data_IF_703092150925
#
_entry.id   IF_703092150925
#
_cell.length_a   1.000
_cell.length_b   1.000
_cell.length_c   1.000
_cell.angle_alpha   90.00
_cell.angle_beta   90.00
_cell.angle_gamma   90.00
#
_symmetry.space_group_name_H-M   'P 1'
#
loop_
_entity.id
_entity.type
_entity.pdbx_description
1 polymer ?
#
# COMPACT_ATOMS: atom_id res chain seq x y z
N UNK A 1 -7.17 -0.25 0.93
CA UNK A 1 -7.58 0.55 1.41
C UNK A 1 -6.81 1.72 2.58
N UNK A 2 -5.88 0.63 3.18
CA UNK A 2 -4.78 1.39 4.57
C UNK A 2 -3.74 1.84 3.58
N UNK A 3 -2.99 1.62 2.59
CA UNK A 3 -1.78 2.44 1.80
C UNK A 3 -2.73 3.39 1.14
N UNK A 4 -3.71 3.48 0.89
CA UNK A 4 -4.56 4.75 0.28
C UNK A 4 -4.71 5.88 1.14
N UNK A 5 -5.17 5.33 2.22
CA UNK A 5 -5.23 6.39 3.47
C UNK A 5 -3.87 7.49 3.79
N UNK A 6 -3.06 6.38 3.88
CA UNK A 6 -1.26 6.70 4.45
C UNK A 6 -0.91 7.95 2.96
N UNK A 7 -1.13 7.13 2.14
CA UNK A 7 -0.79 7.97 0.55
C UNK A 7 -1.73 9.42 0.65
N UNK A 8 -2.70 9.56 0.70
CA UNK A 8 -4.12 10.54 1.40
C UNK A 8 -3.46 11.82 2.12
N UNK A 9 -2.72 10.90 3.26
CA UNK A 9 -2.41 11.99 4.54
C UNK A 9 -1.02 12.60 3.67
N UNK A 10 -0.13 11.79 3.50
CA UNK A 10 0.80 12.42 2.97
C UNK A 10 0.86 13.38 1.46
N UNK A 11 0.30 13.13 1.08
CA UNK A 11 -0.08 13.76 -0.55
C UNK A 11 -0.93 15.20 0.18
N UNK A 12 -1.56 15.38 0.95
CA UNK A 12 -1.92 16.57 1.37
C UNK A 12 -1.36 17.18 2.10
N UNK A 13 -0.68 16.88 3.36
CA UNK A 13 1.01 17.76 3.80
C UNK A 13 1.60 17.61 2.51
N UNK A 14 1.54 17.65 1.25
CA UNK A 14 2.97 18.36 0.20
C UNK A 14 3.33 17.47 0.17
N UNK A 15 4.02 16.65 1.00
CA UNK A 15 4.84 15.34 0.48
C UNK A 15 4.54 14.13 -0.84
N UNK A 16 5.58 14.28 -1.53
CA UNK A 16 5.36 13.41 -2.86
C UNK A 16 5.67 12.04 -1.87
N UNK A 17 4.34 10.93 -3.02
CA UNK A 17 4.08 9.79 -2.75
C UNK A 17 4.40 8.93 -4.48
N UNK A 18 4.84 8.04 -4.34
CA UNK A 18 5.34 7.21 -5.04
C UNK A 18 4.17 6.04 -5.35
N UNK A 19 3.33 5.43 -5.59
CA UNK A 19 2.22 4.42 -5.67
C UNK A 19 2.73 3.66 -6.89
N UNK A 20 3.60 2.52 -6.43
CA UNK A 20 4.01 1.31 -7.69
C UNK A 20 1.97 0.98 -7.57
N UNK A 21 0.99 0.55 -8.15
CA UNK A 21 -0.32 -0.26 -8.41
C UNK A 21 -0.14 -1.48 -9.18
N UNK A 22 -0.03 -3.08 -8.62
CA UNK A 22 0.54 -3.69 -9.43
C UNK A 22 -1.01 -4.65 -9.99
N UNK A 23 -1.91 -4.41 -9.25
CA UNK A 23 -3.56 -4.75 -9.22
C UNK A 23 -4.21 -4.16 -9.74
N UNK A 24 -4.24 -2.97 -9.35
CA UNK A 24 -5.05 -1.73 -9.79
C UNK A 24 -4.60 -1.02 -10.79
N UNK A 25 -5.90 -0.37 -11.34
CA UNK A 25 -5.12 0.61 -12.42
C UNK A 25 -5.14 2.10 -11.71
N UNK A 26 -4.13 3.04 -12.29
CA UNK A 26 -4.17 4.54 -11.54
C UNK A 26 -5.63 5.25 -11.55
N UNK A 27 -6.56 4.88 -12.38
CA UNK A 27 -7.71 5.83 -12.57
C UNK A 27 -8.52 5.03 -10.98
N UNK A 28 -8.16 3.83 -10.70
CA UNK A 28 -9.14 3.16 -9.65
C UNK A 28 -8.48 3.43 -8.20
N UNK A 29 -7.64 3.78 -8.46
CA UNK A 29 -6.56 4.44 -7.27
C UNK A 29 -6.81 5.93 -6.69
N UNK A 30 -6.93 6.29 -8.19
CA UNK A 30 -7.32 7.97 -7.95
C UNK A 30 -8.69 8.24 -7.55
N UNK A 31 -9.39 6.94 -8.13
CA UNK A 31 -11.03 7.27 -7.90
C UNK A 31 -11.35 6.96 -6.21
N UNK A 32 -10.51 6.31 -5.21
CA UNK A 32 -10.33 5.66 -3.51
C UNK A 32 -9.78 6.76 -3.21
N UNK A 33 -8.70 8.00 -3.45
CA UNK A 33 -8.23 8.89 -3.16
C UNK A 33 -9.29 9.96 -3.06
N UNK A 34 -10.06 10.11 -4.08
CA UNK A 34 -11.29 11.39 -4.41
C UNK A 34 -12.48 10.75 -3.59
N UNK A 35 -12.98 9.67 -3.40
CA UNK A 35 -13.78 8.75 -2.84
C UNK A 35 -13.50 9.37 -1.32
N UNK A 36 -12.13 9.07 -0.79
CA UNK A 36 -11.71 9.38 0.78
C UNK A 36 -11.77 10.86 0.93
N UNK A 37 -11.12 11.89 0.05
CA UNK A 37 -11.41 13.05 0.42
C UNK A 37 -13.01 13.76 -0.05
N UNK A 38 -13.95 13.59 -0.64
CA UNK A 38 -14.80 13.81 -1.06
C UNK A 38 -15.89 13.33 -0.05
N UNK A 39 -15.40 12.37 0.86
CA UNK A 39 -16.58 11.57 1.28
C UNK A 39 -17.84 10.86 0.59
N UNK A 40 -17.67 11.23 -0.67
CA UNK A 40 -18.99 10.00 -1.43
C UNK A 40 -18.11 8.62 -1.36
N UNK A 41 -19.08 7.45 -1.26
CA UNK A 41 -18.77 6.10 -1.51
C UNK A 41 -18.21 5.89 -2.72
N UNK A 42 -17.48 4.98 -3.04
CA UNK A 42 -16.85 4.82 -4.09
C UNK A 42 -18.41 4.10 -5.68
N UNK A 43 -19.48 3.38 -5.14
CA UNK A 43 -20.56 3.06 -5.30
C UNK A 43 -21.29 4.09 -5.76
N UNK A 44 -21.50 5.10 -4.75
CA UNK A 44 -22.36 6.43 -5.75
C UNK A 44 -21.77 7.68 -6.63
N UNK A 45 -20.35 7.07 -6.66
CA UNK A 45 -19.70 7.72 -8.33
C UNK A 45 -20.09 7.15 -9.25
N UNK A 46 -20.59 6.12 -9.53
CA UNK A 46 -20.82 5.72 -10.91
C UNK A 46 -22.35 5.84 -10.62
N UNK A 47 -22.61 5.96 -12.21
CA UNK A 47 -24.14 6.44 -12.78
C UNK A 47 -24.50 7.94 -12.27
N UNK A 48 -26.05 7.95 -12.58
CA UNK A 48 -26.44 9.46 -12.04
C UNK A 48 -26.09 9.88 -10.66
N UNK A 49 -25.10 11.35 -10.54
CA UNK A 49 -24.73 11.75 -9.45
C UNK A 49 -25.64 12.63 -9.13
N UNK A 50 -26.56 12.49 -7.66
CA UNK A 50 -27.30 12.94 -7.05
C UNK A 50 -26.28 14.47 -6.94
N UNK A 51 -26.84 16.14 -7.40
CA UNK A 51 -26.18 17.40 -7.42
C UNK A 51 -25.41 17.86 -5.77
N UNK A 52 -25.72 17.02 -4.94
CA UNK A 52 -24.81 17.51 -3.77
C UNK A 52 -23.58 16.17 -4.18
N UNK A 53 -23.76 15.60 -4.36
CA UNK A 53 -22.05 14.35 -4.70
C UNK A 53 -21.56 15.19 -5.53
N UNK A 54 -22.28 15.52 -6.38
CA UNK A 54 -21.39 16.30 -7.87
C UNK A 54 -20.37 17.56 -7.12
N UNK A 55 -21.04 18.23 -6.31
CA UNK A 55 -20.20 19.05 -5.85
C UNK A 55 -19.33 19.25 -4.97
N UNK A 56 -19.36 18.31 -3.95
CA UNK A 56 -18.44 17.59 -3.06
C UNK A 56 -17.26 17.00 -3.99
N UNK A 57 -17.68 16.26 -4.86
CA UNK A 57 -16.70 15.43 -5.97
C UNK A 57 -15.99 16.80 -6.60
N UNK A 58 -16.38 17.74 -7.03
CA UNK A 58 -15.60 18.58 -7.71
C UNK A 58 -15.09 19.58 -7.15
N UNK A 59 -15.59 19.81 -5.33
CA UNK A 59 -14.64 20.58 -5.03
C UNK A 59 -13.30 19.72 -4.06
N UNK A 60 -13.81 18.14 -3.88
CA UNK A 60 -12.25 17.36 -3.87
C UNK A 60 -11.55 17.53 -4.90
N UNK A 61 -11.88 17.67 -5.89
CA UNK A 61 -10.65 17.28 -7.54
C UNK A 61 -10.01 18.53 -7.14
N UNK A 62 -10.12 19.77 -6.90
CA UNK A 62 -9.96 20.82 -6.67
C UNK A 62 -8.96 21.03 -5.88
N UNK A 63 -9.25 20.75 -4.42
CA UNK A 63 -8.39 20.18 -3.60
C UNK A 63 -7.12 18.89 -3.75
N UNK A 64 -7.52 17.84 -3.92
CA UNK A 64 -6.31 16.94 -4.55
C UNK A 64 -5.83 18.06 -5.60
N UNK A 65 -5.75 18.95 -6.58
CA UNK A 65 -4.91 19.45 -7.71
C UNK A 65 -3.64 19.96 -7.21
N UNK A 66 -2.44 19.45 -7.70
CA UNK A 66 -1.52 19.86 -7.93
C UNK A 66 -0.90 18.76 -6.49
N UNK A 67 -1.81 17.69 -5.46
CA UNK A 67 -0.90 16.93 -4.59
C UNK A 67 -0.04 16.04 -5.25
N UNK A 68 1.66 15.83 -4.94
CA UNK A 68 2.57 15.22 -5.63
C UNK A 68 1.99 13.62 -5.28
N UNK A 69 1.36 13.13 -5.97
CA UNK A 69 1.44 11.68 -5.93
C UNK A 69 1.04 11.38 -7.47
N UNK A 70 1.73 9.96 -7.95
CA UNK A 70 2.27 9.65 -9.07
C UNK A 70 1.95 8.01 -8.88
N UNK A 71 1.08 7.27 -9.55
CA UNK A 71 0.49 6.17 -10.11
C UNK A 71 1.39 5.41 -10.87
N UNK A 72 2.04 4.43 -10.92
CA UNK A 72 2.53 3.45 -11.69
C UNK A 72 1.59 1.91 -11.12
N UNK A 73 0.73 1.99 -12.64
CA UNK A 73 -0.03 0.91 -12.97
C UNK A 73 0.32 0.23 -13.85
N UNK A 74 1.21 -0.81 -13.43
CA UNK A 74 1.90 -1.55 -14.79
C UNK A 74 2.18 -3.19 -13.77
N UNK A 75 1.35 -3.85 -14.53
CA UNK A 75 1.22 -5.54 -14.35
C UNK A 75 2.10 -6.63 -14.76
N UNK A 76 3.33 -6.24 -15.30
CA UNK A 76 4.24 -6.86 -15.35
C UNK A 76 5.80 -6.28 -14.63
N UNK A 77 5.25 -5.07 -13.34
CA UNK A 77 6.71 -4.79 -12.52
C UNK A 77 7.78 -5.60 -12.19
N UNK A 78 8.66 -5.48 -13.30
CA UNK A 78 10.01 -5.97 -12.63
C UNK A 78 10.59 -5.11 -11.58
N UNK A 79 11.77 -5.99 -10.88
CA UNK A 79 12.59 -4.88 -9.49
C UNK A 79 12.99 -3.53 -10.13
N UNK A 80 13.83 -3.78 -11.37
CA UNK A 80 14.48 -3.15 -12.15
C UNK A 80 13.23 -1.31 -12.60
N UNK A 81 12.13 -2.36 -12.80
CA UNK A 81 11.21 -1.01 -13.20
C UNK A 81 10.54 -0.05 -12.08
N UNK A 82 10.68 -0.88 -11.10
CA UNK A 82 10.02 -0.55 -9.81
C UNK A 82 11.39 0.64 -9.13
N UNK A 83 12.70 0.05 -9.33
CA UNK A 83 14.19 0.98 -8.83
C UNK A 83 13.85 2.04 -9.85
N UNK A 84 13.89 1.88 -10.95
CA UNK A 84 13.73 3.05 -11.84
C UNK A 84 12.71 4.35 -12.01
N UNK A 85 11.37 3.64 -11.56
CA UNK A 85 10.45 4.68 -10.92
C UNK A 85 10.61 5.42 -9.91
N UNK A 86 10.94 4.84 -8.90
CA UNK A 86 11.42 5.39 -7.27
C UNK A 86 12.49 6.30 -7.72
N UNK A 87 13.47 5.88 -8.21
CA UNK A 87 14.54 7.04 -9.33
C UNK A 87 14.05 8.17 -9.35
N UNK A 88 12.98 8.17 -10.34
CA UNK A 88 12.96 9.55 -11.01
C UNK A 88 11.66 9.77 -10.29
N UNK A 89 10.58 9.54 -9.49
CA UNK A 89 10.52 10.63 -8.37
C UNK A 89 11.39 11.21 -7.28
N UNK A 90 12.05 10.46 -6.75
CA UNK A 90 13.42 11.28 -6.44
C UNK A 90 14.24 12.46 -6.75
N UNK A 91 14.03 12.53 -8.13
CA UNK A 91 14.75 13.71 -8.75
C UNK A 91 14.00 14.52 -8.71
N UNK A 92 12.48 14.15 -9.16
CA UNK A 92 11.48 15.24 -8.79
C UNK A 92 11.05 15.89 -7.84
N UNK A 93 12.13 15.35 -6.18
CA UNK A 93 12.09 16.00 -4.79
C UNK A 93 11.48 14.93 -3.96
N UNK A 94 11.67 15.61 -2.74
CA UNK A 94 11.07 14.56 -1.73
C UNK A 94 9.91 13.23 -1.73
N UNK A 95 10.51 12.31 -1.78
CA UNK A 95 9.50 11.21 -1.61
C UNK A 95 9.18 10.98 -0.29
N UNK A 96 8.07 11.44 0.81
CA UNK A 96 7.66 11.00 1.85
C UNK A 96 7.25 9.79 1.93
N UNK A 97 6.73 9.21 0.68
CA UNK A 97 6.34 7.32 1.03
C UNK A 97 5.97 6.93 -0.36
N UNK A 98 6.80 5.74 -0.73
CA UNK A 98 6.71 4.87 -1.60
C UNK A 98 5.62 3.88 -1.64
N UNK A 99 4.90 3.38 -2.14
CA UNK A 99 4.01 2.07 -1.93
C UNK A 99 4.93 1.53 -2.64
N UNK A 100 4.28 -0.11 -3.08
CA UNK A 100 4.22 -1.67 -3.57
C UNK A 100 3.16 -2.37 -3.30
N UNK A 101 2.13 -2.09 -4.51
CA UNK A 101 1.36 -3.04 -3.84
C UNK A 101 0.76 -3.99 -4.74
N UNK A 102 1.17 -5.15 -5.02
CA UNK A 102 1.75 -5.79 -3.66
C UNK A 102 2.73 -6.54 -4.02
N UNK A 103 3.73 -7.07 -2.89
CA UNK A 103 4.92 -7.71 -3.43
C UNK A 103 4.79 -9.08 -3.86
N UNK A 104 3.90 -9.70 -3.98
CA UNK A 104 3.38 -11.25 -4.66
C UNK A 104 3.53 -10.84 -6.51
N UNK A 105 3.00 -9.71 -6.57
CA UNK A 105 2.87 -9.38 -8.09
C UNK A 105 4.03 -8.90 -8.88
N UNK A 106 5.46 -8.61 -7.70
CA UNK A 106 6.97 -7.97 -8.38
C UNK A 106 7.10 -9.26 -9.18
N UNK A 107 8.09 -9.05 -9.86
CA UNK A 107 8.69 -10.37 -10.70
C UNK A 107 10.18 -10.09 -10.87
N UNK A 108 10.90 -10.99 -10.69
CA UNK A 108 12.33 -11.18 -10.52
C UNK A 108 12.68 -12.51 -10.51
N UNK A 109 12.72 -12.04 -12.42
CA UNK A 109 13.17 -13.80 -13.03
C UNK A 109 14.49 -14.18 -12.83
N UNK A 110 14.79 -15.32 -12.76
CA UNK A 110 16.17 -15.86 -12.45
C UNK A 110 16.43 -17.10 -10.89
N UNK A 111 15.30 -17.15 -10.33
CA UNK A 111 14.87 -17.87 -9.35
C UNK A 111 14.64 -19.31 -9.23
N UNK A 112 14.94 -20.28 -8.74
CA UNK A 112 14.11 -21.60 -9.05
C UNK A 112 12.66 -21.48 -8.40
N UNK A 113 12.46 -20.69 -7.14
CA UNK A 113 11.35 -21.25 -6.21
C UNK A 113 10.58 -20.06 -6.02
N UNK A 114 9.68 -19.70 -5.59
CA UNK A 114 8.74 -18.39 -5.57
C UNK A 114 9.35 -17.48 -4.32
N UNK A 115 9.50 -18.77 -3.28
CA UNK A 115 10.16 -18.36 -2.35
C UNK A 115 11.75 -17.30 -1.89
N UNK A 116 12.68 -17.89 -2.89
CA UNK A 116 13.89 -17.26 -2.99
C UNK A 116 13.69 -16.13 -4.15
N UNK A 117 12.62 -15.90 -5.08
CA UNK A 117 12.22 -14.86 -5.71
C UNK A 117 11.51 -13.56 -4.92
N UNK A 118 10.72 -14.45 -3.59
CA UNK A 118 10.31 -13.16 -3.24
C UNK A 118 11.58 -12.40 -1.91
N UNK A 119 12.12 -13.37 -1.49
CA UNK A 119 13.21 -13.45 -0.52
C UNK A 119 14.37 -11.88 -1.38
N UNK A 120 14.42 -12.38 -2.63
CA UNK A 120 15.21 -11.60 -3.52
C UNK A 120 14.15 -9.90 -3.74
N UNK A 121 13.40 -10.13 -3.56
CA UNK A 121 12.22 -8.54 -3.98
C UNK A 121 12.13 -8.09 -2.37
N UNK A 122 12.09 -8.66 -1.22
CA UNK A 122 11.97 -7.96 -0.27
C UNK A 122 13.94 -7.13 0.47
N UNK A 123 14.93 -8.12 -0.18
CA UNK A 123 16.04 -7.14 0.46
C UNK A 123 16.22 -6.37 -0.53
N UNK A 124 15.78 -6.15 -2.08
CA UNK A 124 16.06 -5.25 -2.95
C UNK A 124 15.50 -4.02 -2.65
N UNK A 125 14.15 -4.51 -2.23
CA UNK A 125 13.13 -2.95 -1.70
C UNK A 125 14.18 -2.50 -0.47
N UNK A 126 14.17 -3.43 0.56
CA UNK A 126 15.29 -2.69 1.63
C UNK A 126 16.44 -1.62 0.78
N UNK A 127 17.25 -2.68 0.16
CA UNK A 127 18.26 -1.82 -0.09
C UNK A 127 18.00 -0.23 -0.88
N UNK A 128 16.65 -0.56 -2.01
CA UNK A 128 16.29 0.40 -1.95
C UNK A 128 16.14 1.72 -1.73
N UNK A 129 14.97 1.44 -0.58
CA UNK A 129 15.13 2.17 0.55
C UNK A 129 16.46 2.93 1.49
N UNK A 130 17.02 2.25 1.69
CA UNK A 130 18.35 2.93 2.10
C UNK A 130 18.94 3.82 1.10
N UNK A 131 19.29 3.31 -0.06
CA UNK A 131 20.00 4.07 -1.53
C UNK A 131 19.11 5.63 -1.83
N UNK A 132 18.24 5.44 -1.66
CA UNK A 132 17.16 6.27 -2.26
C UNK A 132 17.02 7.48 -1.10
N UNK A 133 17.37 6.45 -0.01
CA UNK A 133 16.49 7.47 1.41
C UNK A 133 15.14 7.66 1.68
N UNK A 134 14.55 6.49 1.15
CA UNK A 134 12.68 6.86 0.36
C UNK A 134 11.80 5.96 1.69
N UNK A 135 11.23 6.34 2.44
CA UNK A 135 10.42 5.13 3.26
C UNK A 135 9.42 4.48 2.58
N UNK A 136 9.65 3.21 2.51
CA UNK A 136 8.92 2.24 1.39
C UNK A 136 7.76 1.54 1.75
N UNK A 137 6.42 1.58 2.06
CA UNK A 137 5.68 0.16 2.32
C UNK A 137 5.26 -0.21 1.41
N UNK A 138 5.55 -1.49 1.87
CA UNK A 138 5.52 -2.95 0.62
C UNK A 138 3.67 -3.71 1.39
N UNK A 139 2.96 -4.07 0.50
CA UNK A 139 2.14 -4.62 1.19
C UNK A 139 2.14 -6.05 1.14
N UNK A 140 2.36 -7.10 1.70
CA UNK A 140 2.57 -8.27 1.73
C UNK A 140 0.99 -9.25 2.00
N UNK A 141 0.21 -9.99 0.88
CA UNK A 141 -1.14 -11.29 1.56
C UNK A 141 -0.38 -12.05 2.40
N UNK A 142 -1.16 -12.51 3.29
CA UNK A 142 -1.12 -13.22 4.56
C UNK A 142 -1.40 -15.08 3.43
N UNK A 143 -0.76 -16.07 4.34
CA UNK A 143 -1.42 -17.48 3.98
C UNK A 143 -2.74 -17.44 4.26
N UNK A 144 -3.45 -18.21 3.77
CA UNK A 144 -4.93 -18.52 3.68
C UNK A 144 -4.80 -19.58 5.33
N UNK A 145 -3.81 -20.01 6.06
CA UNK A 145 -3.88 -20.78 7.37
C UNK A 145 -4.60 -20.31 8.83
N UNK A 146 -4.12 -18.88 8.51
CA UNK A 146 -4.67 -18.12 9.42
C UNK A 146 -6.10 -17.87 9.46
N UNK A 147 -6.77 -17.25 8.38
CA UNK A 147 -8.48 -17.85 8.25
C UNK A 147 -8.87 -19.20 8.59
N UNK A 148 -8.76 -20.55 7.78
CA UNK A 148 -8.58 -21.93 8.00
C UNK A 148 -8.86 -22.07 9.29
N UNK A 149 -7.61 -21.52 9.96
CA UNK A 149 -7.42 -22.08 11.79
C UNK A 149 -7.97 -20.87 12.52
N UNK A 150 -9.10 -20.22 11.57
CA UNK A 150 -9.91 -19.32 12.47
C UNK A 150 -9.16 -18.26 13.52
N UNK A 151 -8.01 -17.95 13.42
CA UNK A 151 -6.78 -17.33 14.35
C UNK A 151 -6.56 -15.96 14.10
N UNK A 152 -6.11 -15.04 14.85
CA UNK A 152 -4.92 -13.45 14.34
C UNK A 152 -3.89 -14.33 13.35
N UNK A 153 -3.78 -13.36 12.40
CA UNK A 153 -2.39 -13.37 11.51
C UNK A 153 -1.11 -13.05 12.57
N UNK A 154 -0.32 -13.95 12.07
CA UNK A 154 1.22 -13.95 13.39
C UNK A 154 2.12 -13.53 12.20
N UNK A 155 3.50 -12.89 12.31
CA UNK A 155 4.53 -13.21 11.06
C UNK A 155 4.86 -14.24 10.77
N UNK A 156 4.99 -15.55 11.50
CA UNK A 156 4.70 -16.97 10.44
C UNK A 156 3.44 -16.76 9.47
N UNK A 157 2.86 -16.25 9.60
CA UNK A 157 1.26 -16.08 7.87
C UNK A 157 2.04 -15.40 7.01
N UNK A 158 3.04 -14.65 7.20
CA UNK A 158 3.90 -13.82 5.54
C UNK A 158 4.12 -15.01 5.07
N UNK A 159 3.46 -14.79 4.04
CA UNK A 159 3.75 -16.15 2.57
C UNK A 159 5.06 -15.96 2.08
N UNK A 160 5.27 -17.21 1.80
CA UNK A 160 6.30 -17.48 0.75
C UNK A 160 7.99 -16.72 1.50
N UNK A 161 7.89 -16.21 2.86
CA UNK A 161 9.32 -15.55 3.21
C UNK A 161 9.47 -15.09 4.71
N UNK A 162 10.35 -15.69 5.50
CA UNK A 162 10.74 -15.77 6.65
C UNK A 162 12.15 -14.20 6.66
N UNK A 163 12.09 -13.65 5.14
CA UNK A 163 12.78 -12.64 4.80
C UNK A 163 12.08 -11.52 4.73
N UNK A 164 10.87 -11.69 4.63
CA UNK A 164 10.05 -9.87 4.21
C UNK A 164 10.26 -9.78 6.05
N UNK A 165 9.82 -10.62 6.99
CA UNK A 165 10.04 -10.38 8.17
C UNK A 165 11.40 -9.78 9.02
N UNK A 166 12.73 -10.85 8.62
CA UNK A 166 13.76 -9.97 8.80
C UNK A 166 14.09 -8.38 7.79
N UNK A 167 14.10 -8.77 6.79
CA UNK A 167 14.03 -6.89 6.17
C UNK A 167 13.13 -5.87 6.50
N UNK A 168 12.21 -6.07 6.99
CA UNK A 168 11.57 -5.00 7.19
C UNK A 168 11.48 -4.45 8.95
N UNK A 169 11.71 -2.75 8.73
CA UNK A 169 11.65 -2.47 10.24
C UNK A 169 10.49 -2.46 10.78
N UNK A 170 9.35 -2.59 10.28
CA UNK A 170 7.98 -2.16 11.10
C UNK A 170 7.47 -3.41 9.89
N UNK A 171 6.25 -3.96 11.20
CA UNK A 171 5.30 -4.98 10.35
C UNK A 171 3.77 -4.67 11.12
N UNK A 172 3.04 -4.69 10.10
CA UNK A 172 1.37 -4.13 10.56
C UNK A 172 0.91 -5.54 9.95
N UNK A 173 -0.07 -5.93 10.70
CA UNK A 173 -0.83 -6.99 10.53
C UNK A 173 -2.24 -6.61 10.54
N UNK A 174 -2.78 -7.41 9.89
CA UNK A 174 -4.76 -6.35 9.37
C UNK A 174 -5.32 -7.72 9.95
N UNK A 175 -6.72 -7.63 10.63
CA UNK A 175 -7.40 -8.22 10.81
C UNK A 175 -8.46 -7.81 10.72
N UNK A 176 -9.81 -8.52 10.65
CA UNK A 176 -11.05 -8.10 10.82
C UNK A 176 -11.65 -8.91 12.16
N UNK A 177 -11.80 -8.12 13.25
CA UNK A 177 -12.50 -8.63 14.30
C UNK A 177 -13.72 -8.07 14.32
N UNK A 178 -14.33 -8.95 15.14
CA UNK A 178 -15.69 -9.05 15.35
C UNK A 178 -16.85 -7.67 14.60
N UNK A 179 -17.65 -8.11 13.93
CA UNK A 179 -18.51 -7.04 13.49
C UNK A 179 -19.18 -6.26 14.18
N UNK A 180 -19.00 -4.88 14.17
CA UNK A 180 -19.60 -4.18 15.72
C UNK A 180 -20.84 -3.91 14.93
N UNK A 181 -20.95 -3.58 13.79
CA UNK A 181 -22.92 -3.38 13.39
C UNK A 181 -22.56 -4.05 11.91
N UNK A 182 -23.89 -4.54 11.39
CA UNK A 182 -24.12 -5.17 9.92
C UNK A 182 -23.40 -4.12 8.80
N UNK A 183 -23.29 -3.02 9.04
CA UNK A 183 -22.29 -2.11 8.21
C UNK A 183 -21.09 -1.77 8.02
N UNK A 184 -20.21 -2.22 9.36
CA UNK A 184 -19.03 -1.76 9.25
C UNK A 184 -18.09 -3.18 10.22
N UNK A 185 -17.40 -3.44 9.23
CA UNK A 185 -16.17 -4.07 9.50
C UNK A 185 -14.96 -3.50 10.88
N UNK A 186 -14.83 -4.25 11.77
CA UNK A 186 -13.54 -3.47 13.00
C UNK A 186 -12.10 -3.66 12.37
N UNK A 187 -11.36 -3.31 11.62
CA UNK A 187 -10.06 -3.54 11.46
C UNK A 187 -9.09 -3.41 12.66
N UNK A 188 -8.78 -4.71 13.07
CA UNK A 188 -7.03 -4.25 13.94
C UNK A 188 -6.07 -4.67 13.17
N UNK A 189 -5.37 -3.46 13.65
CA UNK A 189 -3.84 -3.09 13.04
C UNK A 189 -3.07 -3.37 14.43
N UNK A 190 -2.05 -4.48 14.43
CA UNK A 190 -1.18 -5.20 15.08
C UNK A 190 0.30 -4.98 14.68
N UNK A 191 0.69 -4.55 15.37
CA UNK A 191 2.45 -4.11 15.24
C UNK A 191 2.86 -5.77 15.75
N UNK A 192 3.42 -6.04 14.60
CA UNK A 192 3.95 -7.35 14.58
C UNK A 192 5.43 -7.37 15.16
N UNK A 193 5.99 -6.51 14.29
CA UNK A 193 7.40 -5.85 14.63
C UNK A 193 7.90 -4.56 14.87
N UNK A 194 8.25 -4.09 15.18
CA UNK A 194 9.05 -2.85 15.06
C UNK A 194 10.39 -2.54 16.07
N UNK A 195 11.25 -2.45 15.05
CA UNK A 195 12.48 -2.34 15.22
C UNK A 195 13.31 -1.01 15.76
N UNK A 196 12.56 0.21 15.76
CA UNK A 196 12.52 1.42 16.60
C UNK A 196 11.75 1.77 17.59
N UNK A 197 10.90 0.49 18.38
CA UNK A 197 10.46 0.64 19.29
C UNK A 197 9.47 -0.19 19.87
N UNK A 198 8.45 -0.17 20.53
CA UNK A 198 7.48 -1.30 21.26
C UNK A 198 6.88 -2.22 20.48
N UNK A 199 6.22 -3.42 20.29
CA UNK A 199 5.72 -4.70 19.45
C UNK A 199 4.70 -4.47 20.35
N UNK A 200 3.21 -5.10 19.96
CA UNK A 200 2.03 -5.79 20.71
C UNK A 200 1.54 -4.50 20.75
N UNK A 201 1.48 -3.20 20.42
CA UNK A 201 0.50 -2.13 20.08
C UNK A 201 -0.64 -2.75 19.31
N UNK A 202 -2.08 -2.14 19.99
CA UNK A 202 -3.06 -2.31 19.25
C UNK A 202 -3.71 -1.06 18.92
#
# INVERSE_FOLDING_TARGET
>A
ALAIHFSHEIAKRGYRVAYASLEMSAAECAGRLLSRESGVARPRMKGDLLPAHRKKLEDATKRMQGWPITFKDDNKATLDSIRAFLAQERVKGDVGLAVIDYLQLVSAPGYDSRVQEITAISRSLKQISMELQIPVLALSQLSRQCEINNRKPMLSDLRDSGSIEQDADCVFLLSVDDKVDETKDRINCHIAKNRGGETDLK
#
